data_IF_685595984986
#
_entry.id   IF_685595984986
#
_cell.length_a   1.000
_cell.length_b   1.000
_cell.length_c   1.000
_cell.angle_alpha   90.00
_cell.angle_beta   90.00
_cell.angle_gamma   90.00
#
_symmetry.space_group_name_H-M   'P 1'
#
loop_
_entity.id
_entity.type
_entity.pdbx_description
1 polymer ?
#
# COMPACT_ATOMS: atom_id res chain seq x y z
N UNK A 1 -64.96 22.83 56.27
CA UNK A 1 -63.65 24.02 56.26
C UNK A 1 -62.52 23.14 56.88
N UNK A 2 -61.38 23.82 56.20
CA UNK A 2 -59.87 23.49 56.84
C UNK A 2 -59.13 22.15 56.54
N UNK A 3 -58.48 22.20 55.61
CA UNK A 3 -57.01 22.33 55.25
C UNK A 3 -55.92 21.72 56.26
N UNK A 4 -55.41 20.93 56.29
CA UNK A 4 -53.71 20.39 55.74
C UNK A 4 -52.93 20.21 57.05
N UNK A 5 -51.97 19.09 56.92
CA UNK A 5 -50.48 19.12 57.14
C UNK A 5 -50.36 17.42 57.66
N UNK A 6 -49.19 17.01 56.84
CA UNK A 6 -47.48 16.73 56.65
C UNK A 6 -47.53 15.99 58.30
N UNK A 7 -47.13 14.87 58.16
CA UNK A 7 -45.32 14.64 57.82
C UNK A 7 -45.17 12.94 57.93
N UNK A 8 -44.45 12.74 56.62
CA UNK A 8 -43.54 11.60 56.81
C UNK A 8 -42.74 10.29 58.27
N UNK A 9 -42.74 9.24 57.84
CA UNK A 9 -42.01 8.54 58.12
C UNK A 9 -41.44 7.36 56.85
N UNK A 10 -40.22 7.43 56.89
CA UNK A 10 -39.82 6.43 55.45
C UNK A 10 -39.35 5.05 56.11
N UNK A 11 -39.44 4.11 55.42
CA UNK A 11 -39.16 2.48 55.53
C UNK A 11 -38.11 2.43 54.75
N UNK A 12 -36.82 2.24 55.25
CA UNK A 12 -35.70 2.01 53.92
C UNK A 12 -36.20 0.34 53.33
N UNK A 13 -35.84 0.04 52.66
CA UNK A 13 -36.13 -1.50 51.63
C UNK A 13 -34.69 -1.68 50.76
N UNK A 14 -33.77 -2.76 50.96
CA UNK A 14 -32.58 -2.47 50.37
C UNK A 14 -33.10 -3.68 48.71
N UNK A 15 -33.19 -2.95 47.89
CA UNK A 15 -33.40 -3.73 46.93
C UNK A 15 -31.73 -4.18 46.15
N UNK A 16 -31.27 -4.72 46.16
CA UNK A 16 -29.95 -5.39 45.32
C UNK A 16 -30.40 -6.06 44.03
N UNK A 17 -30.04 -4.30 43.29
CA UNK A 17 -29.53 -4.66 41.74
C UNK A 17 -28.62 -5.65 41.33
N UNK A 18 -28.47 -6.56 40.71
CA UNK A 18 -28.38 -7.82 39.70
C UNK A 18 -27.56 -7.02 38.47
N UNK A 19 -25.97 -6.34 38.23
CA UNK A 19 -25.60 -5.50 37.53
C UNK A 19 -25.40 -6.82 36.10
N UNK A 20 -25.91 -6.95 35.39
CA UNK A 20 -25.99 -7.71 34.10
C UNK A 20 -24.94 -6.69 33.19
N UNK A 21 -24.04 -7.05 32.92
CA UNK A 21 -22.44 -6.50 32.58
C UNK A 21 -22.95 -6.85 31.15
N UNK A 22 -23.28 -6.13 29.71
CA UNK A 22 -23.29 -6.23 28.29
C UNK A 22 -22.12 -7.19 28.39
N UNK A 23 -22.05 -8.43 27.46
CA UNK A 23 -20.95 -9.48 26.73
C UNK A 23 -20.46 -8.33 25.82
N UNK A 24 -19.11 -7.43 25.74
CA UNK A 24 -18.59 -6.85 25.05
C UNK A 24 -18.31 -8.07 23.88
N UNK A 25 -19.39 -7.65 22.60
CA UNK A 25 -18.63 -8.34 21.03
C UNK A 25 -17.36 -7.69 20.88
N UNK A 26 -16.32 -8.41 20.39
CA UNK A 26 -15.65 -8.16 20.02
C UNK A 26 -15.88 -8.06 18.44
N UNK A 27 -15.55 -6.59 17.94
CA UNK A 27 -15.61 -6.62 16.35
C UNK A 27 -14.30 -7.08 15.92
N UNK A 28 -14.19 -8.29 15.91
CA UNK A 28 -12.52 -8.56 15.12
C UNK A 28 -13.25 -7.85 13.72
N UNK A 29 -13.09 -7.40 13.18
CA UNK A 29 -12.38 -5.94 11.99
C UNK A 29 -12.64 -7.80 11.13
N UNK A 30 -13.51 -7.46 9.78
CA UNK A 30 -13.12 -8.39 8.68
C UNK A 30 -11.93 -8.18 8.08
N UNK A 31 -10.87 -9.01 7.74
CA UNK A 31 -9.85 -8.62 7.53
C UNK A 31 -10.20 -8.27 5.83
N UNK A 32 -10.03 -7.17 5.21
CA UNK A 32 -10.12 -6.26 4.23
C UNK A 32 -9.98 -7.61 2.77
N UNK A 33 -10.64 -7.79 2.40
CA UNK A 33 -10.18 -8.98 0.99
C UNK A 33 -9.86 -8.13 -0.36
N UNK A 34 -8.98 -7.71 -0.48
CA UNK A 34 -8.14 -6.76 -1.81
C UNK A 34 -8.50 -8.00 -2.52
N UNK A 35 -8.32 -8.89 -2.91
CA UNK A 35 -8.82 -9.52 -4.28
C UNK A 35 -10.28 -9.98 -4.57
N UNK A 36 -11.11 -9.61 -3.79
CA UNK A 36 -12.48 -9.31 -3.98
C UNK A 36 -13.32 -10.71 -4.61
N UNK A 37 -12.77 -11.86 -3.31
CA UNK A 37 -13.05 -13.40 -3.94
C UNK A 37 -12.82 -13.27 -5.14
N UNK A 38 -11.68 -13.24 -6.34
CA UNK A 38 -11.14 -13.51 -6.96
C UNK A 38 -10.06 -14.99 -6.73
N UNK A 39 -10.47 -16.14 -7.21
CA UNK A 39 -9.71 -17.35 -7.14
C UNK A 39 -8.61 -17.16 -7.17
N UNK A 40 -7.78 -17.75 -6.58
CA UNK A 40 -5.96 -18.17 -6.71
C UNK A 40 -5.79 -18.45 -8.24
N UNK A 41 -4.90 -17.58 -8.56
CA UNK A 41 -3.94 -18.23 -9.93
C UNK A 41 -5.05 -17.49 -11.61
N UNK A 42 -6.47 -17.38 -10.82
CA UNK A 42 -6.69 -17.02 -12.28
C UNK A 42 -6.21 -15.82 -12.80
N UNK A 43 -6.30 -15.71 -14.59
CA UNK A 43 -6.25 -14.78 -15.20
C UNK A 43 -5.94 -13.62 -14.59
N UNK A 44 -4.61 -12.82 -14.70
CA UNK A 44 -5.01 -10.89 -14.01
C UNK A 44 -6.06 -10.21 -14.64
N UNK A 45 -6.49 -9.56 -13.92
CA UNK A 45 -7.59 -8.64 -14.40
C UNK A 45 -7.05 -7.16 -14.12
N UNK A 46 -7.53 -6.14 -15.26
CA UNK A 46 -7.35 -5.12 -15.62
C UNK A 46 -7.63 -3.83 -14.30
N UNK A 47 -8.04 -3.15 -13.42
CA UNK A 47 -8.17 -2.44 -12.40
C UNK A 47 -8.59 -1.25 -12.89
N UNK A 48 -9.98 -1.09 -12.58
CA UNK A 48 -10.60 0.06 -12.86
C UNK A 48 -10.42 1.32 -11.56
N UNK A 49 -9.96 2.49 -10.90
CA UNK A 49 -10.06 3.58 -10.22
C UNK A 49 -11.35 4.51 -10.31
N UNK A 50 -12.35 4.19 -10.69
CA UNK A 50 -13.67 4.51 -10.59
C UNK A 50 -14.03 5.21 -9.38
N UNK A 51 -14.06 6.35 -9.43
CA UNK A 51 -14.68 6.73 -7.75
C UNK A 51 -13.82 6.53 -6.76
N UNK A 52 -12.60 6.26 -7.23
CA UNK A 52 -11.41 6.03 -5.95
C UNK A 52 -11.18 5.05 -5.45
N UNK A 53 -11.78 3.95 -6.00
CA UNK A 53 -12.14 2.19 -5.38
C UNK A 53 -10.65 1.55 -5.26
N UNK A 54 -9.69 2.14 -5.95
CA UNK A 54 -8.48 1.72 -5.94
C UNK A 54 -7.14 2.54 -5.38
N UNK A 55 -7.58 3.48 -4.82
CA UNK A 55 -6.70 4.64 -4.18
C UNK A 55 -5.26 4.10 -3.27
N UNK A 56 -5.73 3.45 -2.91
CA UNK A 56 -4.82 2.93 -1.87
C UNK A 56 -3.56 2.25 -3.03
N UNK A 57 -3.94 1.99 -4.34
CA UNK A 57 -2.90 1.23 -5.34
C UNK A 57 -2.28 1.83 -5.94
N UNK A 58 -2.91 3.95 -6.06
CA UNK A 58 -2.20 4.55 -7.05
C UNK A 58 -0.37 4.78 -6.54
N UNK A 59 0.18 4.17 -5.72
CA UNK A 59 1.52 4.00 -5.72
C UNK A 59 1.79 3.10 -6.32
N UNK A 60 1.46 2.32 -6.70
CA UNK A 60 2.02 1.68 -8.06
C UNK A 60 2.18 2.07 -9.32
N UNK A 61 3.08 1.80 -10.31
CA UNK A 61 2.97 2.50 -11.51
C UNK A 61 4.41 1.37 -12.45
N UNK A 62 4.33 2.77 -13.16
CA UNK A 62 5.02 2.19 -14.44
C UNK A 62 6.69 3.04 -14.20
N UNK A 63 7.49 2.27 -14.03
CA UNK A 63 9.20 2.36 -14.09
C UNK A 63 9.74 2.11 -15.18
N UNK A 64 10.26 3.32 -16.02
CA UNK A 64 10.77 3.33 -17.37
C UNK A 64 12.33 4.28 -16.96
N UNK A 65 13.11 3.38 -16.94
CA UNK A 65 14.64 4.00 -17.37
C UNK A 65 14.92 3.45 -18.29
N UNK A 66 15.78 5.15 -18.97
CA UNK A 66 16.10 5.60 -20.42
C UNK A 66 16.98 4.01 -21.09
N UNK A 67 17.74 3.13 -20.14
CA UNK A 67 18.99 2.37 -20.38
C UNK A 67 18.05 1.15 -20.25
N UNK A 68 17.73 0.77 -19.67
CA UNK A 68 16.78 -0.38 -18.64
C UNK A 68 15.02 -0.73 -19.52
N UNK A 69 14.64 -1.59 -18.61
CA UNK A 69 13.55 -2.63 -19.28
C UNK A 69 12.21 -1.46 -18.43
N UNK A 70 10.90 -1.63 -19.01
CA UNK A 70 10.02 -1.18 -18.48
C UNK A 70 9.64 -2.19 -17.90
N UNK A 71 9.20 -1.40 -16.15
CA UNK A 71 8.95 -2.64 -15.15
C UNK A 71 7.71 -2.20 -14.76
N UNK A 72 6.80 -2.69 -13.33
CA UNK A 72 6.61 -2.27 -12.02
C UNK A 72 7.35 -1.41 -11.31
N UNK A 73 6.63 -0.83 -10.26
CA UNK A 73 7.51 -0.19 -8.98
C UNK A 73 6.12 0.16 -8.20
N UNK A 74 6.88 0.31 -7.46
CA UNK A 74 5.59 0.60 -6.02
C UNK A 74 6.81 2.32 -5.32
N UNK A 75 5.74 3.29 -4.92
CA UNK A 75 6.26 3.96 -3.71
C UNK A 75 6.71 3.68 -2.48
N UNK A 76 7.61 3.13 -1.76
CA UNK A 76 7.96 3.22 -0.70
C UNK A 76 7.88 4.25 0.33
N UNK A 77 6.81 3.81 1.72
CA UNK A 77 6.87 4.57 2.69
C UNK A 77 7.91 4.99 3.72
N UNK A 78 8.59 5.72 3.56
CA UNK A 78 10.38 6.35 4.68
C UNK A 78 10.04 6.95 5.41
N UNK A 79 9.05 7.34 5.93
CA UNK A 79 8.62 7.96 6.86
C UNK A 79 9.42 7.28 8.57
N UNK A 80 10.65 7.00 8.56
CA UNK A 80 10.63 6.92 9.82
C UNK A 80 11.39 7.55 10.94
N UNK A 81 11.48 8.81 10.39
CA UNK A 81 12.25 10.10 10.59
C UNK A 81 10.97 11.35 10.94
N UNK A 82 11.51 12.52 11.74
CA UNK A 82 10.67 13.44 12.12
C UNK A 82 10.63 14.75 10.47
N UNK A 83 11.30 14.88 9.62
CA UNK A 83 11.59 14.82 8.40
C UNK A 83 11.41 14.17 6.78
N UNK A 84 10.63 12.80 7.51
CA UNK A 84 10.50 11.95 6.48
C UNK A 84 10.01 12.48 5.22
N UNK A 85 9.03 13.93 5.53
CA UNK A 85 8.01 14.14 4.25
C UNK A 85 9.11 15.04 3.68
N UNK A 86 9.85 15.48 4.05
CA UNK A 86 11.45 16.41 3.25
C UNK A 86 12.06 15.76 2.45
N UNK A 87 12.44 14.48 2.94
CA UNK A 87 13.55 13.73 1.90
C UNK A 87 12.79 13.38 0.56
N UNK A 88 14.03 12.60 -0.52
CA UNK A 88 13.09 12.01 -1.54
C UNK A 88 12.61 10.94 -1.55
N UNK A 89 11.47 10.78 -2.72
CA UNK A 89 10.55 9.66 -2.69
C UNK A 89 11.45 8.05 -3.03
N UNK A 90 11.40 7.65 -2.73
CA UNK A 90 11.84 6.72 -3.50
C UNK A 90 10.96 5.25 -4.30
N UNK A 91 11.34 4.54 -5.09
CA UNK A 91 10.59 3.77 -5.82
C UNK A 91 11.42 2.52 -5.73
N UNK A 92 10.45 1.21 -5.37
CA UNK A 92 11.15 -0.81 -5.23
C UNK A 92 10.38 -0.81 -6.63
N UNK A 93 11.43 -1.10 -7.31
CA UNK A 93 11.39 -2.04 -8.52
C UNK A 93 12.31 -3.17 -8.45
N UNK A 94 12.68 -4.34 -9.53
CA UNK A 94 13.15 -5.33 -10.16
C UNK A 94 14.77 -5.12 -10.35
N UNK A 95 15.57 -5.34 -10.12
CA UNK A 95 17.07 -5.16 -10.59
C UNK A 95 17.09 -4.83 -12.22
N UNK A 96 16.81 -6.30 -12.07
CA UNK A 96 16.67 -6.68 -13.78
C UNK A 96 16.45 -5.81 -14.65
N UNK A 97 15.33 -4.35 -14.26
CA UNK A 97 14.97 -3.29 -14.68
C UNK A 97 16.31 -2.32 -15.65
N UNK A 98 16.95 -2.33 -14.93
CA UNK A 98 18.23 -2.02 -15.06
C UNK A 98 19.42 -2.34 -15.38
N UNK A 99 19.98 -3.78 -14.90
CA UNK A 99 20.87 -4.33 -15.38
C UNK A 99 20.84 -5.42 -15.46
N UNK A 100 21.04 -6.05 -16.53
CA UNK A 100 21.03 -7.61 -16.17
C UNK A 100 22.20 -8.31 -15.73
N UNK A 101 23.12 -7.93 -15.48
CA UNK A 101 24.36 -7.96 -14.90
C UNK A 101 24.02 -8.81 -14.07
N UNK A 102 24.74 -10.20 -13.20
CA UNK A 102 24.59 -10.62 -12.10
C UNK A 102 26.00 -10.26 -11.18
N UNK A 103 26.96 -10.25 -11.90
CA UNK A 103 28.28 -9.45 -11.27
C UNK A 103 28.51 -7.89 -10.84
N UNK A 104 27.11 -7.51 -11.50
CA UNK A 104 27.17 -5.81 -10.92
C UNK A 104 26.66 -5.87 -9.40
N UNK A 105 26.65 -4.68 -8.58
CA UNK A 105 25.75 -4.02 -7.72
C UNK A 105 25.85 -3.00 -8.12
N UNK A 106 25.01 -1.87 -8.32
CA UNK A 106 24.91 -0.10 -8.87
C UNK A 106 24.65 0.34 -6.77
N UNK A 107 25.68 1.37 -6.45
CA UNK A 107 25.33 1.72 -5.35
C UNK A 107 25.26 3.11 -5.60
N UNK A 108 24.27 4.22 -5.53
CA UNK A 108 24.61 5.72 -5.74
C UNK A 108 24.73 6.27 -7.19
N UNK A 109 24.19 5.76 -7.93
CA UNK A 109 24.25 6.04 -9.36
C UNK A 109 23.51 7.19 -10.06
N UNK A 110 23.86 7.70 -10.89
CA UNK A 110 23.19 8.72 -11.43
C UNK A 110 22.03 8.16 -12.69
N UNK A 111 21.19 7.96 -12.72
CA UNK A 111 19.95 7.44 -13.13
C UNK A 111 19.35 8.33 -14.03
N UNK A 112 18.62 8.21 -15.28
CA UNK A 112 17.64 9.12 -15.73
C UNK A 112 16.65 8.09 -16.69
N UNK A 113 14.97 8.67 -16.73
CA UNK A 113 14.02 7.93 -16.40
C UNK A 113 13.06 8.46 -15.98
N UNK A 114 11.54 7.81 -15.20
CA UNK A 114 10.52 8.39 -14.74
C UNK A 114 9.49 7.33 -14.25
N UNK A 115 8.85 7.17 -13.71
CA UNK A 115 7.98 6.49 -12.72
C UNK A 115 6.17 7.17 -12.82
N UNK A 116 5.46 6.61 -13.56
CA UNK A 116 4.24 6.73 -13.62
C UNK A 116 3.10 6.22 -13.03
N UNK A 117 1.63 6.79 -11.55
CA UNK A 117 1.46 6.53 -10.79
C UNK A 117 0.08 6.44 -11.13
N UNK A 118 -0.42 6.59 -10.64
CA UNK A 118 -2.06 6.52 -10.79
C UNK A 118 -2.38 5.21 -11.86
N UNK A 119 -2.10 4.34 -12.44
CA UNK A 119 -1.62 3.57 -13.85
C UNK A 119 -3.20 2.56 -13.92
N UNK A 120 -4.11 3.08 -13.90
CA UNK A 120 -5.75 2.51 -14.28
C UNK A 120 -5.99 2.25 -15.53
N UNK A 121 -6.78 2.11 -16.50
CA UNK A 121 -7.27 1.32 -17.73
C UNK A 121 -8.26 3.03 -17.79
N UNK A 122 -8.92 2.85 -17.09
CA UNK A 122 -9.93 3.59 -16.88
C UNK A 122 -9.68 5.37 -16.68
N UNK A 123 -8.44 5.39 -16.25
CA UNK A 123 -8.16 7.10 -15.36
C UNK A 123 -6.74 7.51 -15.41
N UNK A 124 -6.64 6.80 -17.58
CA UNK A 124 -5.26 6.90 -18.16
C UNK A 124 -5.12 8.46 -18.01
N UNK A 125 -5.53 9.59 -18.26
CA UNK A 125 -5.56 10.77 -18.17
C UNK A 125 -4.99 11.00 -16.79
N UNK A 126 -5.23 10.58 -15.84
CA UNK A 126 -4.80 11.04 -14.52
C UNK A 126 -3.29 10.61 -14.06
N UNK A 127 -2.80 9.84 -14.80
CA UNK A 127 -1.59 9.27 -14.53
C UNK A 127 -0.55 10.86 -14.48
N UNK A 128 -0.27 10.42 -13.14
CA UNK A 128 1.09 11.16 -13.00
C UNK A 128 2.72 11.09 -12.73
N UNK A 129 3.41 11.67 -13.70
CA UNK A 129 5.17 10.84 -13.80
C UNK A 129 5.83 12.03 -13.09
N UNK A 130 6.94 11.58 -12.76
CA UNK A 130 7.98 11.95 -11.65
C UNK A 130 9.34 11.22 -12.63
N UNK A 131 10.43 12.09 -12.14
CA UNK A 131 11.69 12.00 -12.97
C UNK A 131 12.32 11.14 -11.46
N UNK A 132 13.42 10.10 -12.02
CA UNK A 132 14.06 9.17 -11.75
C UNK A 132 15.35 10.39 -11.65
N UNK A 133 16.20 10.56 -10.65
CA UNK A 133 17.64 11.19 -10.79
C UNK A 133 18.75 10.25 -10.03
N UNK A 134 18.34 9.50 -9.26
CA UNK A 134 19.51 8.57 -8.82
C UNK A 134 19.08 6.76 -8.70
N UNK A 135 19.57 5.77 -8.94
CA UNK A 135 19.82 4.36 -8.52
C UNK A 135 20.95 4.34 -7.30
N UNK A 136 20.03 4.31 -5.87
CA UNK A 136 20.52 3.87 -4.30
C UNK A 136 21.43 2.82 -4.60
N UNK A 137 20.41 1.82 -4.75
CA UNK A 137 20.96 0.28 -4.99
C UNK A 137 20.25 -0.44 -6.05
N UNK A 138 20.80 -1.36 -6.25
CA UNK A 138 20.18 -2.06 -7.80
C UNK A 138 21.14 -3.32 -7.40
N UNK A 139 20.72 -4.80 -7.53
CA UNK A 139 21.35 -5.99 -8.22
C UNK A 139 20.41 -7.02 -8.29
N UNK A 140 20.65 -8.04 -8.89
CA UNK A 140 20.07 -9.41 -9.46
C UNK A 140 20.69 -10.44 -8.82
N UNK A 141 21.77 -9.96 -8.29
CA UNK A 141 22.42 -11.17 -7.24
C UNK A 141 21.77 -11.44 -6.29
N UNK A 142 21.33 -12.77 -5.82
CA UNK A 142 20.48 -13.47 -4.58
C UNK A 142 19.11 -12.90 -4.67
N UNK A 143 18.95 -11.51 -4.79
CA UNK A 143 17.68 -10.99 -4.83
C UNK A 143 17.30 -9.55 -6.09
N UNK A 144 16.43 -10.01 -7.29
CA UNK A 144 16.07 -8.97 -7.80
C UNK A 144 15.34 -8.26 -7.32
N UNK A 145 16.16 -6.81 -6.94
CA UNK A 145 15.78 -5.31 -6.63
C UNK A 145 16.45 -4.38 -7.02
N UNK A 146 15.80 -3.14 -6.66
CA UNK A 146 16.42 -1.96 -7.15
C UNK A 146 15.48 -0.79 -6.56
N UNK A 147 16.26 0.29 -5.79
CA UNK A 147 15.29 0.99 -5.17
C UNK A 147 15.74 2.40 -6.08
N UNK A 148 15.00 3.21 -6.67
CA UNK A 148 15.56 4.41 -7.64
C UNK A 148 14.37 5.66 -6.61
N UNK A 149 15.54 6.62 -7.20
CA UNK A 149 15.40 7.86 -6.26
C UNK A 149 14.55 8.76 -7.37
N UNK A 150 13.54 9.74 -6.96
CA UNK A 150 12.70 10.30 -7.45
C UNK A 150 12.90 11.95 -7.41
N UNK A 151 13.60 12.98 -8.52
CA UNK A 151 13.83 14.30 -8.01
C UNK A 151 12.64 14.73 -6.99
N UNK A 152 11.19 14.39 -6.62
CA UNK A 152 10.74 14.85 -5.68
C UNK A 152 10.59 14.39 -4.22
N UNK A 153 10.01 14.77 -3.44
CA UNK A 153 10.19 14.77 -2.02
C UNK A 153 9.07 14.14 -1.70
N UNK A 154 8.72 13.04 -0.85
CA UNK A 154 7.58 11.86 -0.56
C UNK A 154 6.54 13.33 -0.22
N UNK A 155 6.51 14.19 0.71
CA UNK A 155 5.73 15.02 0.87
C UNK A 155 5.05 15.63 -0.21
N UNK A 156 5.66 15.96 -1.24
CA UNK A 156 5.04 16.09 -2.73
C UNK A 156 4.37 15.43 -3.41
N UNK A 157 4.73 13.86 -3.56
CA UNK A 157 4.00 12.54 -4.29
C UNK A 157 2.62 12.29 -2.93
N UNK A 158 2.35 12.63 -1.81
CA UNK A 158 1.50 12.68 -1.14
C UNK A 158 0.51 13.92 -1.01
N UNK A 159 0.86 15.13 -1.25
CA UNK A 159 0.59 16.21 -1.65
C UNK A 159 -0.41 16.22 -3.07
N UNK A 160 -0.03 15.42 -3.90
CA UNK A 160 -0.76 14.95 -5.48
C UNK A 160 -1.28 13.92 -5.51
N UNK A 161 -1.35 13.39 -3.72
CA UNK A 161 -2.59 12.31 -3.57
C UNK A 161 -2.02 10.86 -3.99
N UNK A 162 -0.25 10.71 -3.98
CA UNK A 162 0.11 9.19 -4.33
C UNK A 162 0.89 8.96 -2.87
N UNK A 163 -0.33 8.15 -2.47
CA UNK A 163 0.36 7.41 -0.68
C UNK A 163 1.14 6.23 -0.80
N UNK A 164 1.65 6.20 -0.33
CA UNK A 164 3.26 5.52 -0.12
C UNK A 164 2.81 3.84 0.12
N UNK A 165 3.50 2.63 -0.26
CA UNK A 165 3.15 1.52 0.16
C UNK A 165 3.81 1.54 1.59
N UNK A 166 3.37 1.02 2.61
CA UNK A 166 4.24 0.34 4.03
C UNK A 166 4.89 -0.82 3.90
N UNK A 167 6.25 -0.92 4.33
CA UNK A 167 6.85 -2.15 4.07
C UNK A 167 6.47 -2.96 5.51
N UNK A 168 5.92 -4.35 4.93
CA UNK A 168 5.37 -4.82 6.55
C UNK A 168 6.89 -5.32 7.02
N UNK A 169 7.03 -5.26 8.48
CA UNK A 169 8.31 -5.54 9.93
C UNK A 169 8.71 -7.27 9.79
N UNK A 170 7.39 -8.02 9.05
CA UNK A 170 7.97 -9.35 9.32
C UNK A 170 7.93 -9.94 7.67
N UNK A 171 7.86 -11.15 7.44
CA UNK A 171 7.60 -11.90 6.41
C UNK A 171 6.67 -12.44 6.64
N UNK A 172 5.44 -12.47 5.26
CA UNK A 172 4.78 -13.43 4.79
C UNK A 172 4.55 -14.80 5.38
N UNK A 173 3.68 -14.99 6.44
CA UNK A 173 3.75 -16.76 6.29
C UNK A 173 3.20 -17.36 5.20
N UNK A 174 3.47 -18.53 5.37
CA UNK A 174 3.13 -19.79 4.64
C UNK A 174 1.87 -19.73 4.09
N UNK A 175 1.21 -20.19 2.43
CA UNK A 175 0.21 -20.69 1.99
C UNK A 175 -0.92 -19.31 2.01
N UNK A 176 -0.52 -18.18 2.54
CA UNK A 176 -1.35 -16.86 2.57
C UNK A 176 -1.66 -16.73 1.00
N UNK A 177 -3.15 -16.48 1.09
CA UNK A 177 -3.53 -15.69 -0.03
C UNK A 177 -3.17 -14.29 -0.60
N UNK A 178 -2.46 -14.12 -1.24
CA UNK A 178 -1.67 -13.06 -1.89
C UNK A 178 -2.20 -12.54 -3.07
N UNK A 179 -2.26 -11.11 -2.93
CA UNK A 179 -2.23 -10.14 -4.18
C UNK A 179 -1.54 -9.54 -5.09
N UNK A 180 -0.95 -9.88 -6.16
CA UNK A 180 -0.17 -9.02 -6.94
C UNK A 180 -0.87 -8.17 -7.83
N UNK A 181 -0.09 -7.25 -7.48
CA UNK A 181 -0.36 -5.40 -7.94
C UNK A 181 0.61 -4.71 -9.16
N UNK A 182 0.63 -4.69 -10.26
CA UNK A 182 1.67 -4.45 -11.14
C UNK A 182 1.36 -3.54 -12.01
N UNK A 183 2.17 -2.58 -13.06
CA UNK A 183 1.59 -1.96 -13.88
C UNK A 183 2.09 -2.42 -15.00
N UNK A 184 1.30 -3.25 -15.80
CA UNK A 184 0.99 -4.02 -17.24
C UNK A 184 1.53 -3.69 -18.72
N UNK A 185 2.52 -3.77 -19.30
CA UNK A 185 2.94 -2.77 -20.50
C UNK A 185 1.71 -3.35 -21.62
N UNK A 186 1.12 -4.37 -21.42
CA UNK A 186 -0.60 -5.12 -22.18
C UNK A 186 -1.48 -5.43 -21.04
N UNK A 187 -2.51 -4.79 -20.91
CA UNK A 187 -3.15 -3.27 -21.99
C UNK A 187 -2.66 -2.31 -21.78
N UNK A 188 -1.85 -2.11 -21.18
CA UNK A 188 -1.01 -0.62 -20.88
C UNK A 188 -2.13 0.17 -19.25
N UNK A 189 -2.30 -0.51 -18.31
CA UNK A 189 -2.88 -0.29 -16.92
C UNK A 189 -1.91 -1.66 -15.68
N UNK A 190 -2.75 -1.10 -14.81
CA UNK A 190 -2.81 -1.71 -13.74
C UNK A 190 -3.29 -3.08 -13.81
N UNK A 191 -2.73 -4.30 -13.18
CA UNK A 191 -3.47 -5.51 -13.22
C UNK A 191 -3.10 -6.16 -11.87
N UNK A 192 -4.45 -6.98 -11.43
CA UNK A 192 -4.26 -7.65 -10.07
C UNK A 192 -4.44 -8.86 -10.55
N UNK A 193 -3.54 -10.29 -9.71
CA UNK A 193 -3.84 -11.34 -10.18
C UNK A 193 -3.68 -12.20 -8.25
N UNK A 194 -4.33 -12.86 -7.84
CA UNK A 194 -4.65 -13.63 -6.32
C UNK A 194 -3.34 -14.72 -6.51
N UNK A 195 -2.41 -14.99 -5.77
CA UNK A 195 -1.92 -16.58 -5.52
C UNK A 195 -1.41 -16.54 -4.47
N UNK A 196 -1.38 -17.50 -4.24
CA UNK A 196 -0.49 -18.26 -2.39
C UNK A 196 0.76 -18.18 -2.40
N UNK A 197 1.16 -17.37 -1.08
CA UNK A 197 2.76 -17.40 -0.78
C UNK A 197 3.00 -18.64 -0.76
N UNK A 198 4.55 -18.69 -1.69
CA UNK A 198 5.02 -20.35 -1.53
C UNK A 198 6.48 -19.82 -0.57
N UNK A 199 7.08 -20.60 0.03
CA UNK A 199 8.61 -20.70 0.45
C UNK A 199 9.14 -20.18 -0.83
N UNK A 200 9.58 -19.20 -0.15
CA UNK A 200 11.11 -18.61 -1.06
C UNK A 200 12.26 -19.84 -0.66
N UNK A 201 12.43 -20.52 -1.69
CA UNK A 201 13.20 -21.45 -1.98
C UNK A 201 14.89 -20.92 -1.69
#
# INVERSE_FOLDING_TARGET
>A
MHRTLCTSAFALLFTGLMNTAPAASTLIGKQQDWGEGTPNFSPAQPLSNREGRYDHWRSIGRVSLQQGLTCSGTLIDTRYAPNGLDGPAYVLTSGHCNNLNPDIVLENVAAKGSVSFNYFFDTAEHTQSYFITNINWSTIRGQDISVVELDNTLGQLLNDGITPLKLASLPLPQGRDTLIVGAADCPGAALARRVKSSMAR
#
